data_IF_110987483857
#
_entry.id   IF_110987483857
#
_cell.length_a   1.000
_cell.length_b   1.000
_cell.length_c   1.000
_cell.angle_alpha   90.00
_cell.angle_beta   90.00
_cell.angle_gamma   90.00
#
_symmetry.space_group_name_H-M   'P 1'
#
loop_
_entity.id
_entity.type
_entity.pdbx_description
1 polymer ?
#
# COMPACT_ATOMS: atom_id res chain seq x y z
N UNK A 1 -28.52 11.34 -23.19
CA UNK A 1 -29.11 10.79 -21.51
C UNK A 1 -28.78 8.92 -22.04
N UNK A 2 -27.87 8.10 -21.23
CA UNK A 2 -27.79 6.94 -21.29
C UNK A 2 -26.71 6.45 -20.14
N UNK A 3 -26.95 6.17 -18.61
CA UNK A 3 -26.39 5.75 -17.86
C UNK A 3 -25.73 4.12 -18.11
N UNK A 4 -24.39 4.16 -17.62
CA UNK A 4 -24.42 3.22 -17.23
C UNK A 4 -22.57 2.35 -17.45
N UNK A 5 -21.78 2.64 -16.76
CA UNK A 5 -20.82 1.14 -16.38
C UNK A 5 -19.71 1.78 -14.91
N UNK A 6 -20.55 2.04 -13.57
CA UNK A 6 -19.57 1.89 -12.78
C UNK A 6 -19.31 0.29 -12.41
N UNK A 7 -18.11 -0.46 -13.32
CA UNK A 7 -17.47 -1.49 -12.92
C UNK A 7 -16.99 -2.14 -11.54
N UNK A 8 -17.82 -2.27 -11.00
CA UNK A 8 -17.32 -2.76 -9.56
C UNK A 8 -16.62 -3.51 -9.65
N UNK A 9 -15.50 -3.88 -10.12
CA UNK A 9 -14.54 -5.52 -9.78
C UNK A 9 -14.59 -5.95 -8.85
N UNK A 10 -14.74 -7.24 -8.95
CA UNK A 10 -14.43 -8.19 -8.06
C UNK A 10 -13.48 -8.57 -7.91
N UNK A 11 -12.48 -8.72 -6.47
CA UNK A 11 -10.77 -8.40 -6.37
C UNK A 11 -10.38 -9.92 -6.40
N UNK A 12 -9.54 -9.60 -7.38
CA UNK A 12 -8.79 -11.09 -7.89
C UNK A 12 -8.50 -11.86 -6.21
N UNK A 13 -8.07 -13.04 -6.63
CA UNK A 13 -7.70 -13.77 -5.05
C UNK A 13 -5.81 -13.31 -4.71
N UNK A 14 -5.27 -12.49 -5.47
CA UNK A 14 -4.35 -11.82 -5.67
C UNK A 14 -4.72 -10.28 -4.98
N UNK A 15 -5.83 -9.70 -4.73
CA UNK A 15 -6.31 -8.58 -3.87
C UNK A 15 -6.56 -8.88 -2.50
N UNK A 16 -6.69 -9.87 -1.99
CA UNK A 16 -6.96 -10.45 -0.72
C UNK A 16 -5.71 -10.29 -0.23
N UNK A 17 -4.52 -10.51 -0.95
CA UNK A 17 -3.30 -10.85 0.08
C UNK A 17 -2.73 -9.43 -0.07
N UNK A 18 -2.44 -8.05 -0.12
CA UNK A 18 -2.45 -7.42 -0.10
C UNK A 18 -3.38 -5.90 0.46
N UNK A 19 -3.40 -5.66 1.44
CA UNK A 19 -4.44 -4.31 2.00
C UNK A 19 -3.32 -3.32 2.26
N UNK A 20 -4.55 -2.34 1.77
CA UNK A 20 -3.72 -0.41 1.95
C UNK A 20 -4.50 0.40 2.76
N UNK A 21 -4.64 0.20 3.97
CA UNK A 21 -5.45 0.78 5.28
C UNK A 21 -5.03 2.00 6.04
N UNK A 22 -6.12 2.24 6.53
CA UNK A 22 -6.00 3.03 7.88
C UNK A 22 -6.37 2.27 8.85
N UNK A 23 -4.82 1.89 9.95
CA UNK A 23 -5.26 1.52 11.52
C UNK A 23 -5.86 2.01 12.36
N UNK A 24 -7.08 1.41 12.75
CA UNK A 24 -8.11 1.83 13.55
C UNK A 24 -8.28 1.61 15.06
N UNK A 25 -7.74 0.12 15.37
CA UNK A 25 -7.65 -0.02 16.63
C UNK A 25 -6.09 -1.62 16.66
N UNK A 26 -5.98 -1.57 17.66
CA UNK A 26 -4.87 -2.52 17.98
C UNK A 26 -5.17 -3.31 19.61
N UNK A 27 -5.51 -4.48 19.44
CA UNK A 27 -6.43 -5.10 20.82
C UNK A 27 -4.91 -6.00 21.21
N UNK A 28 -4.99 -5.54 23.08
CA UNK A 28 -4.17 -6.65 23.27
C UNK A 28 -3.77 -8.01 22.96
N UNK A 29 -2.75 -8.43 23.09
CA UNK A 29 -2.52 -9.85 22.57
C UNK A 29 -3.30 -10.94 23.49
N UNK A 30 -3.65 -11.88 22.75
CA UNK A 30 -4.86 -12.51 23.10
C UNK A 30 -4.82 -14.19 22.07
N UNK A 31 -4.27 -15.19 23.01
CA UNK A 31 -4.16 -16.34 22.38
C UNK A 31 -2.85 -16.05 21.13
N UNK A 32 -1.59 -16.07 21.53
CA UNK A 32 -0.66 -16.04 20.48
C UNK A 32 -0.63 -14.81 19.53
N UNK A 33 -1.93 -14.08 19.36
CA UNK A 33 -1.93 -12.97 17.99
C UNK A 33 -2.29 -11.64 18.91
N UNK A 34 -2.17 -10.71 17.81
CA UNK A 34 -2.63 -8.98 18.32
C UNK A 34 -3.79 -9.01 17.15
N UNK A 35 -4.13 -8.79 17.38
CA UNK A 35 -5.97 -8.58 16.24
C UNK A 35 -5.89 -6.86 16.45
N UNK A 36 -5.46 -6.50 14.29
CA UNK A 36 -5.45 -5.14 13.90
C UNK A 36 -6.49 -4.61 13.17
N UNK A 37 -7.64 -3.67 13.55
CA UNK A 37 -8.52 -3.40 13.04
C UNK A 37 -8.42 -2.57 12.53
N UNK A 38 -8.47 -2.28 10.62
CA UNK A 38 -8.32 -1.47 9.82
C UNK A 38 -9.85 -0.48 9.26
N UNK A 39 -10.03 0.46 8.58
CA UNK A 39 -11.27 1.51 8.43
C UNK A 39 -12.10 0.91 7.56
N UNK A 40 -11.48 0.43 6.54
CA UNK A 40 -11.97 -0.38 5.27
C UNK A 40 -12.21 -1.68 5.29
N UNK A 41 -11.44 -2.82 5.83
CA UNK A 41 -11.31 -3.80 5.25
C UNK A 41 -11.74 -4.68 7.27
N UNK A 42 -11.85 -5.75 7.01
CA UNK A 42 -12.03 -7.19 8.00
C UNK A 42 -10.42 -6.94 8.76
N UNK A 43 -10.69 -7.09 10.53
CA UNK A 43 -9.32 -7.20 10.95
C UNK A 43 -8.55 -8.31 10.44
N UNK A 44 -7.20 -7.38 10.83
CA UNK A 44 -5.59 -8.54 10.36
C UNK A 44 -5.38 -9.04 11.72
N UNK A 45 -4.29 -9.77 11.65
CA UNK A 45 -3.74 -10.76 12.79
C UNK A 45 -1.78 -10.58 12.81
N UNK A 46 -1.12 -9.75 13.87
CA UNK A 46 0.37 -10.52 13.84
C UNK A 46 0.13 -11.67 14.49
N UNK A 47 1.16 -12.29 14.32
CA UNK A 47 1.80 -13.72 15.55
C UNK A 47 2.73 -13.19 16.57
N UNK A 48 2.33 -13.02 17.74
CA UNK A 48 3.59 -13.00 18.70
C UNK A 48 4.94 -13.45 18.37
N UNK A 49 4.32 -14.63 17.73
CA UNK A 49 5.75 -15.51 17.66
C UNK A 49 6.74 -15.20 16.95
N UNK A 50 6.24 -14.33 16.03
CA UNK A 50 7.32 -13.63 14.38
C UNK A 50 8.16 -12.76 15.34
N UNK A 51 9.65 -12.95 15.03
CA UNK A 51 10.84 -11.96 15.11
C UNK A 51 10.44 -10.42 14.90
N UNK A 52 9.94 -10.33 13.54
CA UNK A 52 9.18 -8.37 13.35
C UNK A 52 8.31 -8.34 14.20
N UNK A 53 7.44 -8.94 14.87
CA UNK A 53 6.22 -8.34 15.78
C UNK A 53 5.83 -7.33 16.97
N UNK A 54 6.96 -6.80 17.44
CA UNK A 54 7.85 -5.63 17.86
C UNK A 54 7.65 -4.57 16.99
N UNK A 55 8.19 -4.81 16.12
CA UNK A 55 8.40 -3.82 15.25
C UNK A 55 7.22 -3.45 14.42
N UNK A 56 6.48 -4.15 14.17
CA UNK A 56 5.18 -4.22 12.92
C UNK A 56 4.53 -3.52 14.39
N UNK A 57 4.43 -4.30 15.31
CA UNK A 57 3.57 -3.36 16.30
C UNK A 57 3.86 -2.11 17.00
N UNK A 58 4.67 -1.81 16.85
CA UNK A 58 5.05 -0.27 17.21
C UNK A 58 5.20 0.56 16.08
N UNK A 59 4.66 0.57 14.90
CA UNK A 59 4.91 1.19 13.75
C UNK A 59 2.93 0.92 13.49
N UNK A 60 2.49 0.08 13.47
CA UNK A 60 0.98 -0.07 13.13
C UNK A 60 0.21 1.05 14.50
N UNK A 61 0.85 0.98 15.61
CA UNK A 61 0.58 1.74 16.72
C UNK A 61 0.73 3.41 15.86
N UNK A 62 2.01 3.52 15.73
CA UNK A 62 2.31 4.95 14.87
C UNK A 62 1.34 5.47 14.04
N UNK A 63 1.22 4.30 12.90
CA UNK A 63 0.41 4.80 12.16
C UNK A 63 -1.29 4.88 12.64
N UNK A 64 -1.66 4.45 13.43
CA UNK A 64 -3.28 4.40 13.86
C UNK A 64 -3.21 6.08 14.52
N UNK A 65 -2.34 6.26 15.28
CA UNK A 65 -1.72 7.42 16.07
C UNK A 65 -2.02 8.94 15.41
N UNK A 66 -1.39 8.50 14.00
CA UNK A 66 -1.33 9.81 12.88
C UNK A 66 -2.22 9.16 11.62
N UNK A 67 -3.07 8.52 11.91
CA UNK A 67 -3.74 8.18 10.90
C UNK A 67 -3.21 8.31 9.60
N UNK A 68 -2.04 7.44 9.22
CA UNK A 68 -1.86 7.24 7.94
C UNK A 68 -2.09 5.79 7.92
N UNK A 69 -1.77 5.47 6.11
CA UNK A 69 -2.38 4.44 5.72
C UNK A 69 -0.87 3.58 5.73
N UNK A 70 -1.16 2.14 5.88
CA UNK A 70 -0.04 1.51 6.00
C UNK A 70 -0.69 0.21 4.67
N UNK A 71 0.40 -0.06 4.33
CA UNK A 71 0.33 -1.47 3.32
C UNK A 71 0.93 -2.76 4.10
N UNK A 72 0.40 -3.37 3.86
CA UNK A 72 0.38 -5.17 4.73
C UNK A 72 -0.09 -6.06 3.31
N UNK A 73 1.02 -6.94 3.59
CA UNK A 73 1.24 -8.55 2.89
C UNK A 73 0.49 -9.19 4.20
N UNK A 74 -0.75 -9.92 3.56
CA UNK A 74 -1.35 -11.12 4.65
C UNK A 74 -1.29 -12.60 4.04
N UNK A 75 -1.32 -13.12 4.87
CA UNK A 75 -1.52 -14.71 4.36
C UNK A 75 -3.46 -15.10 4.08
N UNK A 76 -3.89 -14.74 3.10
CA UNK A 76 -5.27 -14.99 2.64
C UNK A 76 -5.95 -16.19 3.81
N UNK A 77 -5.41 -17.09 3.96
CA UNK A 77 -6.17 -18.24 4.14
C UNK A 77 -6.05 -17.99 6.11
N UNK A 78 -5.16 -17.37 6.48
CA UNK A 78 -5.33 -16.90 8.10
C UNK A 78 -5.43 -15.63 8.16
N UNK A 79 -5.13 -14.46 7.89
CA UNK A 79 -5.21 -13.11 7.71
C UNK A 79 -4.15 -12.73 8.60
N UNK A 80 -3.09 -13.41 8.42
CA UNK A 80 -1.73 -13.37 9.42
C UNK A 80 -0.70 -12.22 8.50
N UNK A 81 -0.75 -10.95 9.23
CA UNK A 81 0.38 -9.98 8.36
C UNK A 81 1.85 -10.52 8.63
N UNK A 82 2.07 -10.84 6.99
CA UNK A 82 3.64 -11.66 6.88
C UNK A 82 4.37 -9.86 7.12
N UNK A 83 3.93 -8.79 6.07
CA UNK A 83 4.82 -7.56 5.83
C UNK A 83 4.53 -6.20 6.48
N UNK A 84 4.84 -5.51 6.49
CA UNK A 84 3.95 -4.20 6.92
C UNK A 84 5.34 -2.78 6.69
N UNK A 85 4.39 -2.28 5.35
CA UNK A 85 5.56 -1.09 5.06
C UNK A 85 4.60 0.33 5.10
N UNK A 86 5.09 1.05 4.86
CA UNK A 86 5.18 2.68 4.98
C UNK A 86 4.42 3.30 3.71
N UNK A 87 3.39 2.66 2.84
CA UNK A 87 3.38 4.03 1.73
C UNK A 87 3.40 5.48 2.08
N UNK A 88 3.41 6.46 1.23
CA UNK A 88 3.58 8.07 1.26
C UNK A 88 3.05 8.48 0.39
N UNK A 89 1.96 9.64 0.64
CA UNK A 89 1.63 10.88 -0.96
C UNK A 89 2.69 11.37 -1.26
N UNK A 90 2.71 11.15 -2.40
CA UNK A 90 3.32 12.08 -3.16
C UNK A 90 3.16 11.76 -4.82
N UNK A 91 2.98 13.39 -5.30
CA UNK A 91 2.49 13.85 -6.89
C UNK A 91 4.13 13.08 -7.79
N UNK A 92 3.77 12.80 -8.59
CA UNK A 92 4.83 12.36 -9.78
C UNK A 92 5.69 13.26 -10.31
N UNK A 93 7.19 13.58 -10.45
CA UNK A 93 7.24 14.96 -11.10
C UNK A 93 7.71 14.57 -12.27
N UNK A 94 8.05 13.01 -12.86
CA UNK A 94 8.51 12.36 -14.04
C UNK A 94 8.28 11.30 -14.22
N UNK A 95 8.09 10.17 -15.39
CA UNK A 95 8.51 9.00 -15.61
C UNK A 95 9.49 8.74 -16.40
N UNK A 96 10.24 8.17 -16.62
CA UNK A 96 11.08 7.25 -17.60
C UNK A 96 11.30 6.07 -17.93
N UNK A 97 10.45 5.42 -18.91
CA UNK A 97 10.49 4.19 -19.31
C UNK A 97 11.97 3.77 -19.73
N UNK A 98 12.16 2.37 -19.57
CA UNK A 98 13.45 1.89 -19.84
C UNK A 98 13.19 0.88 -20.92
N UNK A 99 14.22 0.06 -21.22
CA UNK A 99 13.65 -1.26 -22.04
C UNK A 99 13.22 -2.48 -20.28
N UNK A 100 13.26 -2.64 -19.25
CA UNK A 100 13.08 -3.41 -18.05
C UNK A 100 12.65 -2.59 -17.31
N UNK A 101 12.57 -1.24 -16.81
CA UNK A 101 11.83 -0.79 -15.68
C UNK A 101 11.58 0.62 -16.34
N UNK A 102 10.68 0.95 -15.30
CA UNK A 102 10.41 2.62 -14.40
C UNK A 102 11.89 3.44 -14.29
N UNK A 103 12.32 4.69 -14.47
CA UNK A 103 12.86 5.47 -12.96
C UNK A 103 11.47 6.28 -12.97
N UNK A 104 11.12 6.81 -11.87
CA UNK A 104 10.44 7.80 -11.46
C UNK A 104 10.77 8.46 -10.48
N UNK A 105 10.47 9.76 -10.50
CA UNK A 105 10.89 11.13 -9.86
C UNK A 105 9.63 11.56 -9.00
N UNK A 106 9.90 11.64 -8.04
CA UNK A 106 8.43 11.95 -6.63
C UNK A 106 9.19 13.57 -6.67
N UNK A 107 7.71 14.43 -6.02
CA UNK A 107 8.28 15.47 -5.67
C UNK A 107 8.56 16.02 -4.46
N UNK A 108 8.32 15.11 -3.79
CA UNK A 108 8.77 14.75 -2.09
C UNK A 108 9.77 14.07 -1.82
N UNK A 109 10.38 13.51 -2.93
CA UNK A 109 11.56 12.64 -2.44
C UNK A 109 12.67 12.95 -3.55
N UNK A 110 13.85 12.97 -3.04
CA UNK A 110 14.98 13.03 -3.80
C UNK A 110 16.06 11.65 -3.99
N UNK A 111 14.82 10.59 -4.17
CA UNK A 111 16.37 9.41 -4.54
C UNK A 111 15.47 9.04 -5.61
N UNK A 112 16.21 7.77 -6.42
CA UNK A 112 15.75 7.40 -7.34
C UNK A 112 14.62 6.43 -7.30
N UNK A 113 13.53 6.34 -7.75
CA UNK A 113 12.37 5.16 -7.54
C UNK A 113 11.97 4.44 -9.09
N UNK A 114 12.51 2.87 -8.46
CA UNK A 114 12.05 2.36 -9.81
C UNK A 114 10.63 1.35 -9.46
N UNK A 115 10.43 1.43 -10.86
CA UNK A 115 9.41 0.39 -10.96
C UNK A 115 9.64 -0.83 -11.97
N UNK A 116 9.59 -1.89 -11.37
CA UNK A 116 10.46 -2.91 -12.33
C UNK A 116 9.64 -3.18 -13.61
N UNK A 117 9.27 -3.65 -14.56
CA UNK A 117 8.73 -4.43 -15.97
C UNK A 117 8.16 -5.53 -15.73
N UNK A 118 8.63 -6.06 -14.58
CA UNK A 118 8.45 -7.87 -14.39
C UNK A 118 7.74 -7.78 -13.70
N UNK A 119 7.10 -6.35 -12.71
CA UNK A 119 5.68 -6.40 -11.63
C UNK A 119 4.58 -6.78 -12.17
N UNK A 120 3.83 -7.72 -12.27
CA UNK A 120 2.70 -8.05 -12.67
C UNK A 120 1.76 -6.88 -13.31
N UNK A 121 1.54 -5.85 -11.77
CA UNK A 121 0.92 -4.98 -11.89
C UNK A 121 1.11 -3.43 -12.90
N UNK A 122 2.25 -3.91 -13.34
CA UNK A 122 3.50 -2.82 -14.26
C UNK A 122 2.40 -1.69 -15.33
N UNK A 123 1.60 -2.08 -15.71
CA UNK A 123 0.71 -1.37 -16.56
C UNK A 123 -0.28 -0.97 -16.01
N UNK A 124 -0.85 -1.27 -15.07
CA UNK A 124 -1.91 -0.14 -14.32
C UNK A 124 -0.75 0.92 -13.86
N UNK A 125 0.14 0.11 -12.60
CA UNK A 125 0.82 1.49 -11.90
C UNK A 125 1.53 2.38 -12.87
N UNK A 126 2.13 1.97 -14.04
CA UNK A 126 3.01 2.79 -15.28
C UNK A 126 1.41 4.36 -15.22
N UNK A 127 0.51 3.78 -15.74
CA UNK A 127 -1.07 4.71 -15.77
C UNK A 127 -1.18 5.11 -14.99
N UNK A 128 -1.60 4.94 -13.77
CA UNK A 128 -1.08 5.86 -12.55
C UNK A 128 -0.28 6.52 -12.39
N UNK A 129 0.76 6.36 -12.29
CA UNK A 129 2.37 7.49 -12.01
C UNK A 129 1.74 8.32 -13.17
N UNK A 130 2.22 8.55 -14.91
CA UNK A 130 1.73 8.99 -16.05
C UNK A 130 0.65 9.84 -16.07
N UNK A 131 -0.78 9.30 -15.60
CA UNK A 131 -1.53 10.42 -15.04
C UNK A 131 -1.64 10.93 -13.68
N UNK A 132 -0.48 11.15 -12.65
CA UNK A 132 -0.08 11.93 -11.35
C UNK A 132 1.01 13.01 -12.28
N UNK A 133 2.12 12.63 -13.15
CA UNK A 133 2.45 13.77 -13.80
C UNK A 133 1.75 14.82 -14.53
N UNK A 134 0.66 14.37 -15.21
CA UNK A 134 -0.17 14.84 -16.16
C UNK A 134 -0.91 15.68 -15.61
N UNK A 135 -1.67 15.47 -14.62
CA UNK A 135 -2.73 16.41 -13.46
C UNK A 135 -2.25 16.81 -12.32
N UNK A 136 -0.99 16.89 -11.34
CA UNK A 136 -0.22 16.92 -10.36
C UNK A 136 -0.83 16.53 -9.31
N UNK A 137 -1.97 15.25 -9.52
CA UNK A 137 -2.60 14.77 -8.47
C UNK A 137 -0.96 13.52 -7.35
N UNK A 138 -1.73 13.59 -6.34
CA UNK A 138 -1.12 12.44 -4.94
C UNK A 138 -1.37 10.98 -5.35
N UNK A 139 -0.29 10.75 -5.30
CA UNK A 139 -0.61 9.23 -5.81
C UNK A 139 -0.26 8.34 -3.93
N UNK A 140 -0.50 7.36 -3.59
CA UNK A 140 0.03 6.68 -2.08
C UNK A 140 0.78 5.76 -3.03
N UNK A 141 2.06 5.77 -2.26
CA UNK A 141 3.02 4.69 -3.36
C UNK A 141 3.97 4.30 -1.99
N UNK A 142 3.83 2.97 -2.37
CA UNK A 142 4.49 1.95 -1.47
C UNK A 142 5.72 1.63 -2.02
N UNK A 143 7.61 1.11 -1.39
CA UNK A 143 8.32 1.00 -2.00
C UNK A 143 8.81 -0.34 -1.12
N UNK A 144 9.72 -1.33 -1.61
CA UNK A 144 10.05 -1.68 -1.04
C UNK A 144 11.47 -1.49 -0.08
N UNK A 145 11.63 -1.88 0.72
CA UNK A 145 12.87 -1.43 2.14
C UNK A 145 14.08 -1.07 1.95
N UNK A 146 14.51 -1.66 0.90
CA UNK A 146 15.77 -1.51 0.70
C UNK A 146 16.11 -1.17 -0.72
N UNK A 147 15.49 -1.19 -1.84
CA UNK A 147 15.79 -0.99 -3.51
C UNK A 147 15.48 0.18 -3.65
N UNK A 148 14.34 1.07 -3.11
CA UNK A 148 13.56 1.67 -3.51
C UNK A 148 12.73 1.47 -5.09
N UNK A 149 12.46 -0.06 -5.00
CA UNK A 149 11.34 -0.47 -5.86
C UNK A 149 9.91 -0.11 -5.74
N UNK A 150 9.39 0.36 -6.47
CA UNK A 150 7.25 0.76 -6.17
C UNK A 150 7.09 -0.59 -6.56
N UNK A 151 6.33 -0.77 -5.55
CA UNK A 151 5.84 -2.23 -5.35
C UNK A 151 4.16 -2.52 -5.69
N UNK A 152 4.01 -1.20 -5.09
CA UNK A 152 2.42 -0.67 -5.06
C UNK A 152 2.04 1.40 -5.61
N UNK A 153 1.50 1.60 -6.10
CA UNK A 153 0.66 2.81 -6.64
C UNK A 153 -0.95 2.49 -6.18
N UNK A 154 -1.52 3.37 -5.65
CA UNK A 154 -2.89 4.03 -5.55
C UNK A 154 -3.53 5.26 -5.55
N UNK A 155 -4.85 5.29 -5.43
CA UNK A 155 -5.11 7.11 -4.82
C UNK A 155 -5.06 6.84 -3.65
N UNK A 156 -4.80 8.26 -3.05
CA UNK A 156 -4.92 8.44 -1.84
C UNK A 156 -6.59 8.22 -1.30
N UNK A 157 -6.71 7.58 -0.19
CA UNK A 157 -7.27 6.90 0.95
C UNK A 157 -8.10 8.16 0.82
N UNK A 158 -9.29 8.23 0.63
CA UNK A 158 -10.20 9.36 0.91
C UNK A 158 -10.57 10.02 2.86
N UNK A 159 -10.55 11.33 2.59
CA UNK A 159 -10.71 11.86 3.74
C UNK A 159 -12.29 11.24 4.17
N UNK A 160 -12.23 10.85 5.31
CA UNK A 160 -13.92 11.05 5.80
C UNK A 160 -13.92 12.01 6.65
N UNK A 161 -14.75 13.12 6.79
CA UNK A 161 -15.06 13.83 7.81
C UNK A 161 -16.22 13.63 8.76
#
# INVERSE_FOLDING_TARGET
MNAGCCGTRSPGPEDEAVIVDIVTAVAPPQGGFIEVSLRDHEPVRLDEARILTTAHLSFLQTSRDYKTAVYLEIDPATRVIDEVLAPYDSPVLSVNEQADRAEVLLVYSAAYHFLLRSHPDYARMISDLRSSVEHGNNLLITESRDEHFIIDVRDPLPERN
#
